data_IF_071409197210
#
_entry.id   IF_071409197210
#
_cell.length_a   1.000
_cell.length_b   1.000
_cell.length_c   1.000
_cell.angle_alpha   90.00
_cell.angle_beta   90.00
_cell.angle_gamma   90.00
#
_symmetry.space_group_name_H-M   'P 1'
#
loop_
_entity.id
_entity.type
_entity.pdbx_description
1 polymer ?
#
# COMPACT_ATOMS: atom_id res chain seq x y z
N UNK A 1 8.61 -18.83 21.16
CA UNK A 1 8.78 -19.76 19.84
C UNK A 1 7.72 -18.98 18.94
N UNK A 2 7.83 -18.54 17.83
CA UNK A 2 6.94 -18.78 16.20
C UNK A 2 6.64 -19.72 16.12
N UNK A 3 5.20 -20.28 16.56
CA UNK A 3 4.88 -21.69 15.56
C UNK A 3 4.67 -20.98 14.22
N UNK A 4 6.02 -21.76 13.19
CA UNK A 4 5.61 -22.16 12.12
C UNK A 4 4.23 -23.10 11.62
N UNK A 5 4.27 -23.02 10.15
CA UNK A 5 3.00 -23.62 9.73
C UNK A 5 3.35 -24.93 9.30
N UNK A 6 3.47 -26.00 9.92
CA UNK A 6 3.41 -27.39 9.64
C UNK A 6 2.71 -27.54 8.56
N UNK A 7 3.21 -28.69 7.43
CA UNK A 7 2.50 -29.37 6.40
C UNK A 7 1.06 -29.38 6.37
N UNK A 8 1.28 -30.89 7.72
CA UNK A 8 0.05 -31.49 8.32
C UNK A 8 -1.13 -30.62 9.06
N UNK A 9 -0.38 -29.07 9.49
CA UNK A 9 -1.21 -28.05 10.13
C UNK A 9 -2.21 -27.60 9.35
N UNK A 10 -1.76 -26.99 8.07
CA UNK A 10 -2.11 -26.74 6.99
C UNK A 10 -3.10 -27.14 6.19
N UNK A 11 -3.01 -28.69 6.04
CA UNK A 11 -3.49 -29.37 5.21
C UNK A 11 -5.53 -29.64 5.78
N UNK A 12 -4.94 -29.72 7.66
CA UNK A 12 -6.32 -30.26 8.22
C UNK A 12 -7.41 -28.43 8.18
N UNK A 13 -6.90 -27.91 7.84
CA UNK A 13 -7.46 -26.44 8.09
C UNK A 13 -7.30 -25.94 6.64
N UNK A 14 -7.46 -26.76 5.31
CA UNK A 14 -8.34 -26.51 4.10
C UNK A 14 -9.53 -26.72 4.02
N UNK A 15 -10.94 -26.08 4.00
CA UNK A 15 -11.90 -26.12 3.25
C UNK A 15 -12.21 -25.88 1.57
N UNK A 16 -12.65 -26.98 1.32
CA UNK A 16 -13.74 -26.91 0.58
C UNK A 16 -14.35 -26.09 -0.65
N UNK A 17 -14.15 -24.95 -1.11
CA UNK A 17 -15.55 -23.67 -1.76
C UNK A 17 -16.47 -24.95 -1.93
N UNK A 18 -17.65 -24.58 -1.56
CA UNK A 18 -19.16 -24.89 -2.16
C UNK A 18 -19.69 -23.90 -3.72
N UNK A 19 -19.35 -22.96 -3.22
CA UNK A 19 -19.85 -21.79 -4.40
C UNK A 19 -18.78 -20.64 -4.69
N UNK A 20 -18.60 -20.44 -5.29
CA UNK A 20 -17.68 -19.65 -6.02
C UNK A 20 -18.49 -18.51 -6.62
N UNK A 21 -17.83 -17.18 -6.34
CA UNK A 21 -18.82 -15.92 -7.01
C UNK A 21 -18.22 -16.01 -8.50
N UNK A 22 -19.36 -15.67 -9.44
CA UNK A 22 -19.27 -15.59 -10.77
C UNK A 22 -18.22 -14.61 -11.25
N UNK A 23 -17.87 -13.57 -10.13
CA UNK A 23 -16.90 -12.26 -10.48
C UNK A 23 -15.71 -12.76 -10.51
N UNK A 24 -15.07 -13.74 -9.96
CA UNK A 24 -13.56 -14.52 -9.44
C UNK A 24 -13.46 -15.22 -11.11
N UNK A 25 -13.56 -15.42 -11.75
CA UNK A 25 -13.38 -15.98 -13.58
C UNK A 25 -12.36 -17.10 -13.12
N UNK A 26 -13.05 -18.04 -12.59
CA UNK A 26 -12.18 -19.62 -12.29
C UNK A 26 -12.30 -20.36 -13.08
N UNK A 27 -11.16 -21.07 -13.47
CA UNK A 27 -11.71 -22.90 -14.54
C UNK A 27 -12.58 -23.48 -13.89
N UNK A 28 -13.28 -24.16 -14.14
CA UNK A 28 -14.54 -25.12 -13.49
C UNK A 28 -13.59 -26.41 -13.34
N UNK A 29 -12.30 -26.45 -13.42
CA UNK A 29 -11.68 -27.84 -13.42
C UNK A 29 -11.18 -27.88 -11.81
N UNK A 30 -11.59 -29.04 -11.08
CA UNK A 30 -11.64 -29.24 -10.17
C UNK A 30 -11.80 -28.64 -8.99
N UNK A 31 -11.40 -28.84 -7.20
CA UNK A 31 -12.19 -28.05 -6.25
C UNK A 31 -11.13 -27.04 -5.78
N UNK A 32 -11.34 -25.99 -5.41
CA UNK A 32 -10.67 -24.56 -4.72
C UNK A 32 -11.31 -24.91 -3.14
N UNK A 33 -10.04 -24.18 -2.78
CA UNK A 33 -9.95 -24.31 -1.02
C UNK A 33 -10.14 -22.87 -0.09
N UNK A 34 -11.10 -22.68 0.82
CA UNK A 34 -10.24 -21.85 1.80
C UNK A 34 -9.41 -21.96 3.09
N UNK A 35 -8.31 -21.53 3.01
CA UNK A 35 -7.73 -21.46 4.05
C UNK A 35 -8.06 -20.96 5.66
N UNK A 36 -8.13 -21.68 6.31
CA UNK A 36 -8.49 -21.35 7.90
C UNK A 36 -7.76 -21.54 8.96
N UNK A 37 -6.75 -20.19 8.92
CA UNK A 37 -5.59 -20.36 10.17
C UNK A 37 -6.12 -18.98 10.98
N UNK A 38 -7.52 -18.69 11.48
CA UNK A 38 -8.33 -18.41 12.35
C UNK A 38 -7.61 -18.60 13.66
N UNK A 39 -7.30 -17.15 14.70
CA UNK A 39 -7.20 -18.19 15.56
C UNK A 39 -6.10 -19.05 16.29
N UNK A 40 -5.09 -18.60 15.19
CA UNK A 40 -3.88 -19.67 15.60
C UNK A 40 -2.90 -19.34 16.24
N UNK A 41 -2.87 -18.05 16.80
CA UNK A 41 -1.74 -17.32 17.59
C UNK A 41 -0.55 -17.29 16.47
N UNK A 42 -0.54 -17.37 15.68
CA UNK A 42 0.56 -16.95 14.58
C UNK A 42 0.88 -14.83 14.67
N UNK A 43 1.85 -15.35 14.64
CA UNK A 43 2.98 -13.91 14.63
C UNK A 43 3.74 -13.41 12.88
N UNK A 44 3.53 -14.51 12.41
CA UNK A 44 4.33 -14.51 10.86
C UNK A 44 3.58 -15.74 10.02
N UNK A 45 3.69 -15.42 8.63
CA UNK A 45 2.84 -16.82 8.09
C UNK A 45 4.65 -17.33 7.37
N UNK A 46 4.91 -18.03 8.17
CA UNK A 46 6.46 -19.13 7.96
C UNK A 46 5.68 -19.98 7.42
N UNK A 47 6.01 -21.13 6.47
CA UNK A 47 5.55 -22.00 6.22
C UNK A 47 6.65 -23.15 6.32
N UNK A 48 6.69 -24.16 7.11
CA UNK A 48 8.04 -25.42 7.41
C UNK A 48 8.16 -25.97 5.85
N UNK A 49 7.69 -26.07 4.73
CA UNK A 49 7.31 -26.67 4.03
C UNK A 49 7.66 -25.82 2.71
N UNK A 50 8.06 -26.71 1.03
CA UNK A 50 7.71 -26.08 0.28
C UNK A 50 6.51 -26.09 -0.32
N UNK A 51 5.76 -25.67 -1.02
CA UNK A 51 4.87 -25.10 -1.67
C UNK A 51 5.23 -25.96 -3.35
N UNK A 52 4.41 -26.98 -3.39
CA UNK A 52 4.66 -27.51 -5.12
C UNK A 52 4.25 -26.72 -6.38
N UNK A 53 4.89 -27.03 -7.51
CA UNK A 53 4.37 -26.09 -8.58
C UNK A 53 3.17 -27.28 -9.24
N UNK A 54 2.54 -25.97 -10.08
CA UNK A 54 1.05 -26.42 -10.73
C UNK A 54 1.56 -27.43 -11.90
N UNK A 55 3.01 -28.07 -12.08
CA UNK A 55 3.17 -29.04 -13.45
C UNK A 55 2.45 -30.52 -13.14
N UNK A 56 1.59 -30.11 -12.65
CA UNK A 56 0.20 -31.63 -13.02
C UNK A 56 1.61 -33.68 -13.02
N UNK A 57 2.06 -33.68 -12.04
CA UNK A 57 2.62 -34.93 -12.05
C UNK A 57 1.35 -35.94 -11.26
N UNK A 58 0.95 -37.01 -12.18
CA UNK A 58 0.03 -37.78 -11.85
C UNK A 58 0.39 -38.97 -11.00
N UNK A 59 0.87 -38.76 -9.40
CA UNK A 59 0.10 -39.65 -8.53
C UNK A 59 -0.39 -39.56 -7.03
N UNK A 60 -0.96 -40.87 -6.96
CA UNK A 60 -1.88 -40.88 -5.73
C UNK A 60 -1.67 -40.98 -4.55
N UNK A 61 -2.08 -39.85 -4.13
CA UNK A 61 -2.47 -39.24 -3.27
C UNK A 61 -1.96 -39.20 -1.74
N UNK A 62 -1.66 -37.74 -1.06
CA UNK A 62 -2.00 -37.52 0.30
C UNK A 62 -2.79 -35.78 0.27
N UNK A 63 -2.24 -35.07 -0.44
CA UNK A 63 -2.92 -33.63 -0.13
C UNK A 63 -2.75 -32.57 -1.65
N UNK A 64 -3.49 -33.10 -2.75
CA UNK A 64 -3.78 -32.60 -3.81
C UNK A 64 -3.58 -30.90 -3.57
N UNK A 65 -3.67 -30.34 -2.55
CA UNK A 65 -3.72 -28.47 -3.18
C UNK A 65 -2.33 -27.93 -2.42
N UNK A 66 -1.58 -28.53 -1.40
CA UNK A 66 -0.22 -28.13 -1.58
C UNK A 66 0.45 -27.89 -2.73
N UNK A 67 0.21 -29.42 -3.12
CA UNK A 67 1.02 -29.15 -4.42
C UNK A 67 0.51 -28.32 -5.63
N UNK A 68 -0.63 -27.97 -5.66
CA UNK A 68 -1.18 -26.63 -6.09
C UNK A 68 -2.10 -25.69 -5.64
N UNK A 69 -1.11 -24.90 -5.14
CA UNK A 69 -1.47 -23.53 -4.06
C UNK A 69 -2.25 -22.66 -4.50
N UNK A 70 -2.15 -22.65 -6.33
CA UNK A 70 -3.08 -22.41 -7.42
C UNK A 70 -4.96 -22.03 -7.00
N UNK A 71 -4.89 -23.18 -6.07
CA UNK A 71 -6.37 -23.92 -6.08
C UNK A 71 -7.05 -22.63 -4.52
N UNK A 72 -5.82 -22.76 -4.17
CA UNK A 72 -6.95 -21.92 -2.87
C UNK A 72 -6.93 -20.48 -3.31
N UNK A 73 -8.43 -20.16 -3.05
CA UNK A 73 -8.54 -18.95 -3.29
C UNK A 73 -9.06 -17.69 -1.82
N UNK A 74 -9.58 -18.14 -0.62
CA UNK A 74 -9.70 -17.82 0.52
C UNK A 74 -8.66 -18.28 1.48
N UNK A 75 -8.11 -16.76 2.05
CA UNK A 75 -7.09 -17.01 2.84
C UNK A 75 -7.93 -16.59 4.28
N UNK A 76 -7.90 -17.10 5.78
CA UNK A 76 -8.33 -16.23 6.84
C UNK A 76 -7.41 -16.21 7.65
N UNK A 77 -6.86 -15.24 7.82
CA UNK A 77 -5.69 -15.16 9.09
C UNK A 77 -6.14 -14.40 10.24
N UNK A 78 -7.41 -13.99 10.66
CA UNK A 78 -8.04 -13.38 11.40
C UNK A 78 -7.72 -14.10 13.04
N UNK A 79 -7.72 -12.60 13.93
CA UNK A 79 -7.75 -13.12 15.12
C UNK A 79 -6.19 -13.82 15.77
N UNK A 80 -5.10 -13.23 15.09
CA UNK A 80 -3.97 -13.94 14.98
C UNK A 80 -2.75 -12.28 15.73
N UNK A 81 -1.68 -12.78 15.62
CA UNK A 81 -0.53 -11.78 16.57
C UNK A 81 -0.03 -11.64 15.30
N UNK A 82 -0.25 -11.56 13.90
CA UNK A 82 0.63 -10.88 13.11
C UNK A 82 1.02 -9.38 13.12
N UNK A 83 2.38 -9.30 12.88
CA UNK A 83 2.40 -7.76 12.69
C UNK A 83 2.87 -6.94 11.69
N UNK A 84 3.22 -8.13 10.25
CA UNK A 84 3.27 -7.31 9.10
C UNK A 84 2.37 -8.69 8.03
N UNK A 85 2.23 -8.14 6.76
CA UNK A 85 2.28 -8.86 6.18
C UNK A 85 3.55 -8.56 4.70
N UNK A 86 3.87 -9.92 4.54
CA UNK A 86 5.18 -9.71 3.79
C UNK A 86 4.96 -10.50 2.53
N UNK A 87 5.91 -10.59 1.05
CA UNK A 87 6.04 -11.02 -0.14
C UNK A 87 6.22 -12.66 0.25
N UNK A 88 6.93 -13.22 1.46
CA UNK A 88 7.45 -14.22 1.51
C UNK A 88 5.97 -15.64 1.77
N UNK A 89 5.36 -14.89 3.25
CA UNK A 89 3.87 -16.16 3.19
C UNK A 89 2.88 -15.34 2.50
N UNK A 90 2.80 -14.72 1.10
CA UNK A 90 2.21 -14.10 0.37
C UNK A 90 2.32 -15.27 -0.96
N UNK A 91 3.28 -14.75 -0.95
CA UNK A 91 3.62 -15.29 -2.58
C UNK A 91 3.66 -16.92 -3.26
N UNK A 92 2.95 -17.61 -2.11
CA UNK A 92 2.55 -19.35 -2.86
C UNK A 92 0.96 -19.11 -2.99
N UNK A 93 0.65 -17.79 -2.50
CA UNK A 93 -1.02 -17.95 -2.62
C UNK A 93 -1.20 -16.34 -3.44
N UNK A 94 -0.86 -16.75 -4.75
CA UNK A 94 -0.94 -15.58 -5.95
C UNK A 94 -2.02 -15.61 -6.54
N UNK A 95 -3.36 -16.68 -6.49
CA UNK A 95 -4.41 -16.79 -7.02
C UNK A 95 -5.42 -16.59 -5.78
N UNK A 96 -5.33 -15.96 -4.61
CA UNK A 96 -6.09 -15.25 -3.99
C UNK A 96 -7.76 -14.29 -4.48
N UNK A 97 -8.30 -14.27 -3.96
CA UNK A 97 -9.90 -13.64 -4.37
C UNK A 97 -9.53 -12.89 -3.08
N UNK A 98 -9.77 -13.29 -1.83
CA UNK A 98 -10.38 -13.05 -0.71
C UNK A 98 -9.10 -13.08 0.18
N UNK A 99 -8.97 -12.02 0.85
CA UNK A 99 -8.16 -12.12 2.18
C UNK A 99 -8.37 -11.53 3.43
N UNK A 100 -8.62 -11.99 4.39
CA UNK A 100 -8.96 -11.97 5.74
C UNK A 100 -8.43 -11.85 6.64
N UNK A 101 -7.41 -10.69 6.89
CA UNK A 101 -6.30 -10.18 8.19
C UNK A 101 -6.64 -9.40 9.27
N UNK A 102 -8.39 -9.56 9.31
CA UNK A 102 -8.55 -8.77 10.52
C UNK A 102 -8.22 -9.33 12.08
N UNK A 103 -8.38 -7.93 12.97
CA UNK A 103 -8.16 -8.72 14.06
C UNK A 103 -6.49 -9.38 14.93
N UNK A 104 -5.84 -8.49 14.02
CA UNK A 104 -4.02 -8.90 13.88
C UNK A 104 -3.10 -7.60 14.39
N UNK A 105 -1.94 -7.64 14.19
CA UNK A 105 -1.16 -6.71 15.01
C UNK A 105 -0.51 -5.72 14.08
N UNK A 106 -1.11 -5.43 12.67
CA UNK A 106 -0.69 -5.54 11.61
C UNK A 106 -0.67 -3.71 11.18
N UNK A 107 1.13 -3.59 10.77
CA UNK A 107 1.18 -1.87 10.92
C UNK A 107 1.75 -2.33 9.26
N UNK A 108 2.24 -3.16 8.74
CA UNK A 108 2.79 -2.58 7.29
C UNK A 108 2.16 -3.91 6.65
N UNK A 109 1.86 -3.80 5.13
CA UNK A 109 1.79 -5.36 4.45
C UNK A 109 1.62 -4.93 3.13
N UNK A 110 3.33 -5.39 2.96
CA UNK A 110 4.00 -4.97 2.11
C UNK A 110 3.84 -6.04 0.63
N UNK A 111 3.34 -7.74 0.94
CA UNK A 111 2.97 -8.13 0.59
C UNK A 111 2.14 -8.56 -0.65
N UNK A 112 1.06 -7.73 -0.36
CA UNK A 112 -0.56 -7.41 -1.26
C UNK A 112 0.37 -7.45 -2.52
N UNK A 113 1.12 -6.99 -3.20
CA UNK A 113 1.56 -6.47 -4.71
C UNK A 113 1.20 -7.87 -5.25
N UNK A 114 1.56 -9.19 -4.64
CA UNK A 114 1.51 -10.43 -5.58
C UNK A 114 0.09 -10.53 -5.23
N UNK A 115 -0.80 -10.41 -5.39
CA UNK A 115 -2.32 -10.65 -5.17
C UNK A 115 -3.20 -10.41 -6.08
N UNK A 116 -2.24 -10.27 -7.44
CA UNK A 116 -2.98 -9.05 -8.38
C UNK A 116 -4.47 -9.78 -8.63
N UNK A 117 -5.04 -10.86 -8.31
CA UNK A 117 -6.80 -11.21 -8.94
C UNK A 117 -6.94 -11.49 -7.25
N UNK A 118 -7.19 -10.36 -6.16
CA UNK A 118 -7.30 -10.00 -5.05
C UNK A 118 -8.79 -9.27 -5.00
N UNK A 119 -9.82 -10.27 -4.60
CA UNK A 119 -11.15 -9.63 -4.85
C UNK A 119 -12.05 -8.62 -4.02
N UNK A 120 -11.73 -8.93 -2.34
CA UNK A 120 -11.97 -8.56 -1.45
C UNK A 120 -10.67 -9.02 -0.39
N UNK A 121 -10.34 -7.08 0.30
CA UNK A 121 -9.33 -7.28 1.26
C UNK A 121 -9.73 -6.85 2.78
N UNK A 122 -9.74 -7.98 3.80
CA UNK A 122 -10.35 -6.74 4.95
C UNK A 122 -9.06 -7.10 6.00
N UNK A 123 -8.26 -5.55 5.94
CA UNK A 123 -7.30 -5.33 7.49
C UNK A 123 -8.19 -5.18 8.40
N UNK A 124 -8.81 -4.71 8.77
CA UNK A 124 -10.15 -4.27 10.03
C UNK A 124 -9.18 -4.93 11.39
N UNK A 125 -9.57 -3.70 12.32
CA UNK A 125 -8.65 -4.03 13.83
C UNK A 125 -7.35 -4.46 13.71
N UNK A 126 -6.72 -3.47 12.88
CA UNK A 126 -5.28 -3.53 12.75
C UNK A 126 -4.40 -2.29 13.33
N UNK A 127 -3.26 -2.17 13.22
CA UNK A 127 -2.64 -0.71 13.81
C UNK A 127 -2.10 -0.01 12.55
N UNK A 128 -2.36 0.32 11.19
CA UNK A 128 -1.96 0.36 10.10
C UNK A 128 -2.05 2.35 9.76
N UNK A 129 -1.42 2.73 10.25
CA UNK A 129 -1.04 4.47 9.95
C UNK A 129 -1.37 5.18 8.79
N UNK A 130 -0.82 3.98 7.44
CA UNK A 130 -0.44 4.89 6.20
C UNK A 130 -0.85 3.13 5.19
N UNK A 131 -1.40 3.85 3.88
CA UNK A 131 -1.49 2.96 2.63
C UNK A 131 0.01 3.13 2.32
N UNK A 132 0.98 1.88 2.18
CA UNK A 132 2.24 1.83 1.60
C UNK A 132 2.65 1.02 0.84
N UNK A 133 1.52 0.29 0.12
CA UNK A 133 2.23 -1.08 -0.60
C UNK A 133 0.86 -1.76 -1.19
N UNK A 134 -0.11 -0.39 -1.45
CA UNK A 134 -1.26 -0.68 -2.53
C UNK A 134 -0.73 -0.33 -3.63
N UNK A 135 -0.83 -1.25 -4.72
CA UNK A 135 -0.43 -1.08 -6.27
C UNK A 135 -1.70 -1.25 -7.04
N UNK A 136 -2.11 -0.15 -8.05
CA UNK A 136 -3.01 -0.03 -9.16
C UNK A 136 -3.59 -1.35 -9.00
N UNK A 137 -5.03 -1.84 -8.72
CA UNK A 137 -5.39 -3.12 -8.60
C UNK A 137 -6.23 -3.53 -9.61
N UNK A 138 -6.51 -3.95 -10.10
CA UNK A 138 -7.76 -4.31 -11.08
C UNK A 138 -9.08 -5.36 -11.08
N UNK A 139 -8.39 -5.80 -10.14
CA UNK A 139 -9.12 -6.64 -9.31
C UNK A 139 -9.84 -6.77 -8.23
N UNK A 140 -9.15 -5.99 -7.01
CA UNK A 140 -10.22 -5.51 -6.10
C UNK A 140 -11.36 -4.68 -6.13
N UNK A 141 -12.52 -5.40 -5.22
CA UNK A 141 -13.54 -4.84 -5.62
C UNK A 141 -14.17 -4.10 -4.18
N UNK A 142 -13.35 -4.99 -2.87
CA UNK A 142 -13.78 -4.44 -1.26
C UNK A 142 -12.68 -4.34 -0.71
N UNK A 143 -12.53 -3.10 -0.28
CA UNK A 143 -11.54 -2.98 1.00
C UNK A 143 -12.12 -2.83 2.29
N UNK A 144 -11.54 -3.30 3.36
CA UNK A 144 -12.16 -2.57 4.64
C UNK A 144 -10.95 -2.60 5.62
N UNK A 145 -10.63 -1.48 5.92
CA UNK A 145 -9.37 -0.83 6.46
C UNK A 145 -9.91 -0.13 7.93
N UNK A 146 -11.45 -0.80 8.27
CA UNK A 146 -11.95 0.30 9.67
C UNK A 146 -11.22 -0.32 10.89
N UNK A 147 -10.82 0.30 11.84
CA UNK A 147 -10.78 0.44 13.28
C UNK A 147 -9.11 0.07 12.99
N UNK A 148 -8.28 0.95 12.46
CA UNK A 148 -7.00 1.21 12.09
C UNK A 148 -6.43 2.65 12.61
N UNK A 149 -5.33 3.08 12.73
CA UNK A 149 -4.91 4.18 12.76
C UNK A 149 -4.70 5.74 11.71
N UNK A 150 -5.03 5.26 10.40
CA UNK A 150 -4.99 5.57 9.74
C UNK A 150 -5.36 7.23 9.60
N UNK A 151 -4.45 8.15 9.31
CA UNK A 151 -4.52 9.31 9.39
C UNK A 151 -4.51 10.42 7.98
N UNK A 152 -4.07 9.76 6.94
CA UNK A 152 -4.39 9.95 5.38
C UNK A 152 -4.62 8.88 4.73
N UNK A 153 -5.47 9.11 3.18
CA UNK A 153 -5.94 8.07 2.34
C UNK A 153 -5.45 8.81 0.94
N UNK A 154 -4.88 9.87 0.65
CA UNK A 154 -4.57 10.67 -0.09
C UNK A 154 -3.76 9.99 -1.22
N UNK A 155 -2.53 9.15 -0.84
CA UNK A 155 -1.76 8.26 -1.82
C UNK A 155 -2.41 6.88 -1.84
N UNK A 156 -3.78 7.02 -1.94
CA UNK A 156 -4.66 5.78 -2.46
C UNK A 156 -4.33 5.71 -3.77
N UNK A 157 -3.94 4.07 -4.61
CA UNK A 157 -3.53 4.42 -6.24
C UNK A 157 -4.59 4.09 -6.76
N UNK A 158 -4.82 4.58 -7.90
CA UNK A 158 -6.12 4.38 -8.73
C UNK A 158 -6.79 2.89 -8.87
N UNK A 159 -8.00 2.67 -7.96
CA UNK A 159 -8.38 1.70 -8.00
C UNK A 159 -9.76 1.76 -9.03
N UNK A 160 -9.61 1.30 -9.95
CA UNK A 160 -10.39 1.49 -11.09
C UNK A 160 -11.98 0.40 -10.98
N UNK A 161 -11.80 -0.38 -10.18
CA UNK A 161 -12.66 -1.55 -9.53
C UNK A 161 -13.60 -1.65 -8.34
N UNK A 162 -13.16 -0.87 -7.60
CA UNK A 162 -12.99 -0.81 -5.83
C UNK A 162 -14.35 -0.34 -5.76
N UNK A 163 -15.48 -0.90 -5.31
CA UNK A 163 -17.03 -0.15 -5.13
C UNK A 163 -17.10 -0.21 -3.66
N UNK A 164 -16.89 -1.03 -3.04
CA UNK A 164 -16.80 -1.15 -1.18
C UNK A 164 -14.94 -0.45 -0.69
N UNK A 165 -15.40 0.48 -0.13
CA UNK A 165 -14.32 1.10 1.16
C UNK A 165 -15.02 1.57 2.53
N UNK A 166 -14.22 0.76 3.11
CA UNK A 166 -14.55 0.62 4.48
C UNK A 166 -13.36 1.40 5.11
N UNK A 167 -13.35 2.48 5.93
CA UNK A 167 -12.21 3.43 6.41
C UNK A 167 -12.94 3.83 7.99
N UNK A 168 -13.98 3.47 8.37
CA UNK A 168 -14.00 3.79 10.12
C UNK A 168 -13.86 3.81 10.94
N UNK A 169 -13.97 4.23 11.68
CA UNK A 169 -13.03 4.60 13.12
C UNK A 169 -11.59 4.29 12.91
N UNK A 170 -10.96 5.54 12.41
CA UNK A 170 -9.85 5.70 12.18
C UNK A 170 -9.65 7.72 12.54
N UNK A 171 -8.60 8.09 11.80
CA UNK A 171 -8.01 9.07 12.30
C UNK A 171 -8.48 10.12 11.20
N UNK A 172 -8.98 10.27 10.39
CA UNK A 172 -9.12 10.84 8.74
C UNK A 172 -9.19 12.04 9.29
N UNK A 173 -8.66 13.15 8.41
CA UNK A 173 -9.35 14.80 8.24
C UNK A 173 -9.67 14.93 7.43
N UNK A 174 -9.29 14.29 6.14
CA UNK A 174 -10.00 14.67 4.88
C UNK A 174 -10.28 13.59 3.94
N UNK A 175 -10.99 13.42 3.58
CA UNK A 175 -11.56 12.24 2.29
C UNK A 175 -10.36 12.64 1.16
N UNK A 176 -9.36 13.44 0.30
CA UNK A 176 -8.48 13.20 -0.36
C UNK A 176 -7.91 12.33 -0.68
N UNK A 177 -8.10 11.34 -2.05
CA UNK A 177 -7.61 10.18 -2.22
C UNK A 177 -9.12 9.57 -2.95
N UNK A 178 -10.04 9.85 -2.47
CA UNK A 178 -11.20 9.18 -2.84
C UNK A 178 -11.53 9.53 -4.24
N UNK A 179 -11.48 10.30 -4.90
CA UNK A 179 -11.54 10.76 -6.86
C UNK A 179 -10.61 9.67 -7.34
N UNK A 180 -9.68 9.63 -6.74
CA UNK A 180 -9.40 7.87 -7.62
C UNK A 180 -10.03 6.58 -7.54
N UNK A 181 -11.24 6.22 -7.16
CA UNK A 181 -12.20 5.75 -6.86
C UNK A 181 -13.76 5.87 -8.00
N UNK A 182 -13.23 5.42 -9.15
CA UNK A 182 -14.21 6.47 -10.41
C UNK A 182 -15.50 5.36 -10.21
N UNK A 183 -15.74 4.10 -9.65
CA UNK A 183 -16.42 3.06 -9.31
C UNK A 183 -17.24 2.48 -7.99
N UNK A 184 -16.55 4.17 -7.08
CA UNK A 184 -17.34 3.57 -5.78
C UNK A 184 -18.38 3.72 -5.36
N UNK A 185 -18.91 2.87 -4.74
CA UNK A 185 -20.78 2.64 -4.61
C UNK A 185 -20.87 2.88 -2.93
N UNK A 186 -20.35 2.06 -2.04
CA UNK A 186 -19.99 2.48 -0.81
C UNK A 186 -18.86 2.49 0.00
N UNK A 187 -19.54 4.06 0.33
CA UNK A 187 -18.31 4.69 1.49
C UNK A 187 -18.70 4.49 3.10
N UNK A 188 -17.87 4.11 3.92
CA UNK A 188 -17.84 3.74 5.38
C UNK A 188 -16.86 5.02 5.95
N UNK A 189 -17.62 6.11 6.35
CA UNK A 189 -16.18 6.75 7.07
C UNK A 189 -16.58 7.16 8.11
N UNK A 190 -17.45 6.63 8.86
CA UNK A 190 -17.75 7.09 10.33
C UNK A 190 -16.79 7.09 10.93
N UNK A 191 -17.24 8.16 12.68
CA UNK A 191 -15.77 7.84 13.75
C UNK A 191 -14.25 8.38 12.99
N UNK A 192 -14.63 9.06 11.94
CA UNK A 192 -13.28 9.91 11.98
C UNK A 192 -13.48 11.43 12.20
N UNK A 193 -12.32 12.22 11.77
CA UNK A 193 -12.47 14.28 11.87
C UNK A 193 -12.64 14.51 10.87
N UNK A 194 -13.31 14.21 9.83
CA UNK A 194 -13.62 14.25 8.28
C UNK A 194 -14.91 15.74 8.50
N UNK A 195 -14.69 16.78 7.79
CA UNK A 195 -14.59 18.31 8.00
C UNK A 195 -15.78 18.75 6.71
N UNK A 196 -14.62 18.30 5.75
CA UNK A 196 -15.08 18.98 4.18
C UNK A 196 -15.37 17.61 3.71
N UNK A 197 -16.26 18.10 2.49
CA UNK A 197 -16.64 17.40 1.31
C UNK A 197 -16.69 17.20 0.30
N UNK A 198 -15.58 18.31 -0.55
CA UNK A 198 -15.50 18.45 -1.71
C UNK A 198 -14.51 17.42 -2.30
N UNK A 199 -13.98 16.20 -1.68
CA UNK A 199 -13.36 15.16 -2.53
C UNK A 199 -14.29 14.37 -3.09
N UNK A 200 -15.33 14.15 -2.76
CA UNK A 200 -16.77 13.71 -2.77
C UNK A 200 -17.00 14.08 -4.36
N UNK A 201 -16.85 14.87 -4.72
CA UNK A 201 -17.43 15.83 -6.33
C UNK A 201 -17.24 15.35 -7.36
N UNK A 202 -16.11 14.06 -7.44
CA UNK A 202 -15.74 13.22 -8.78
C UNK A 202 -16.55 11.91 -8.23
N UNK A 203 -17.09 11.33 -7.53
CA UNK A 203 -17.50 10.08 -6.79
C UNK A 203 -18.67 9.92 -7.37
N UNK A 204 -19.55 9.97 -8.61
CA UNK A 204 -21.03 9.84 -8.74
C UNK A 204 -21.77 8.65 -8.49
N UNK A 205 -20.99 7.77 -8.33
CA UNK A 205 -21.36 5.94 -8.48
C UNK A 205 -22.23 5.97 -6.72
N UNK A 206 -21.73 6.81 -5.78
CA UNK A 206 -21.88 6.85 -4.59
C UNK A 206 -23.44 6.46 -4.34
N UNK A 207 -24.24 5.37 -3.42
CA UNK A 207 -25.56 4.42 -3.32
C UNK A 207 -25.26 4.79 -1.75
N UNK A 208 -24.46 4.78 -1.08
CA UNK A 208 -23.87 4.58 0.63
C UNK A 208 -23.14 5.31 1.19
N UNK A 209 -23.49 6.45 1.74
CA UNK A 209 -22.58 6.62 2.09
C UNK A 209 -23.03 7.43 4.07
N UNK A 210 -21.89 6.69 4.32
CA UNK A 210 -21.91 6.91 6.40
C UNK A 210 -20.88 7.91 6.81
N UNK A 211 -21.48 9.05 6.98
CA UNK A 211 -20.72 10.06 7.41
C UNK A 211 -20.68 10.16 9.63
N UNK A 212 -21.38 9.34 9.55
CA UNK A 212 -21.86 9.57 11.16
C UNK A 212 -20.56 9.94 12.18
N UNK A 213 -21.11 10.30 12.83
CA UNK A 213 -19.90 10.86 14.35
C UNK A 213 -18.71 10.94 13.03
N UNK A 214 -18.09 12.59 12.46
CA UNK A 214 -17.21 13.26 11.83
C UNK A 214 -17.42 14.67 12.49
N UNK A 215 -16.84 15.68 11.92
CA UNK A 215 -16.54 16.78 12.31
C UNK A 215 -17.32 18.33 11.20
N UNK A 216 -18.57 17.66 10.37
CA UNK A 216 -19.15 18.52 9.76
C UNK A 216 -20.16 19.30 10.62
N UNK A 217 -19.94 20.74 10.56
CA UNK A 217 -20.54 21.88 11.17
C UNK A 217 -21.35 22.42 9.97
N UNK A 218 -21.15 22.30 8.74
CA UNK A 218 -22.51 23.06 7.90
C UNK A 218 -22.47 22.31 6.93
N UNK A 219 -23.66 22.58 5.97
CA UNK A 219 -23.82 21.86 4.46
C UNK A 219 -22.88 22.69 3.72
N UNK A 220 -22.96 24.73 3.96
CA UNK A 220 -22.51 25.10 3.05
C UNK A 220 -21.53 25.32 1.96
N UNK A 221 -20.69 24.38 2.27
CA UNK A 221 -19.60 23.67 1.40
C UNK A 221 -20.08 22.35 0.61
N UNK A 222 -20.73 21.48 1.57
CA UNK A 222 -21.52 20.09 0.68
C UNK A 222 -22.64 20.04 0.74
N UNK A 223 -23.23 21.07 0.46
CA UNK A 223 -25.09 21.42 -0.58
C UNK A 223 -24.33 20.84 -1.77
N UNK A 224 -23.33 21.23 -2.73
CA UNK A 224 -23.38 21.35 -4.02
C UNK A 224 -22.71 20.18 -4.46
N UNK A 225 -21.81 19.34 -3.26
CA UNK A 225 -21.31 18.04 -3.34
C UNK A 225 -22.38 17.18 -3.71
N UNK A 226 -23.15 17.14 -2.16
CA UNK A 226 -24.42 15.89 -1.81
C UNK A 226 -25.75 16.06 -2.95
N UNK A 227 -25.81 17.49 -3.77
CA UNK A 227 -26.80 17.50 -4.76
C UNK A 227 -25.89 16.79 -6.29
N UNK A 228 -24.60 16.79 -6.51
CA UNK A 228 -24.30 15.72 -7.35
C UNK A 228 -23.90 14.37 -7.47
N UNK A 229 -24.25 13.84 -6.27
CA UNK A 229 -24.76 12.60 -6.05
C UNK A 229 -25.48 11.85 -6.26
N UNK A 230 -26.47 11.79 -7.66
CA UNK A 230 -27.49 11.83 -8.19
C UNK A 230 -27.86 10.25 -7.46
N UNK A 231 -26.70 8.93 -7.50
CA UNK A 231 -27.17 7.95 -7.68
C UNK A 231 -27.41 7.64 -5.54
N UNK A 232 -27.25 8.72 -5.08
CA UNK A 232 -27.20 8.76 -3.44
C UNK A 232 -28.42 8.25 -3.17
N UNK A 233 -28.57 6.41 -2.08
CA UNK A 233 -29.78 6.10 -1.43
C UNK A 233 -29.91 6.49 0.14
N UNK A 234 -28.66 6.18 0.55
CA UNK A 234 -28.29 6.47 1.93
C UNK A 234 -27.58 7.26 2.34
N UNK A 235 -28.01 8.15 2.94
CA UNK A 235 -27.01 9.21 4.50
C UNK A 235 -26.78 8.56 5.22
N UNK A 236 -25.86 8.94 5.97
CA UNK A 236 -26.08 9.33 7.27
C UNK A 236 -24.91 10.03 7.98
N UNK A 237 -25.61 11.04 8.63
CA UNK A 237 -24.49 12.19 8.91
C UNK A 237 -24.59 12.35 11.36
N UNK A 238 -25.54 11.42 11.91
CA UNK A 238 -25.49 11.80 12.94
C UNK A 238 -24.53 11.56 13.58
N UNK A 239 -24.24 12.42 14.99
CA UNK A 239 -22.93 12.58 15.69
C UNK A 239 -22.20 13.61 15.12
N UNK A 240 -22.76 14.62 13.94
CA UNK A 240 -21.72 15.02 13.55
C UNK A 240 -22.33 16.62 14.11
N UNK A 241 -21.25 17.67 14.15
CA UNK A 241 -21.86 19.50 15.05
C UNK A 241 -23.44 19.87 13.83
N UNK A 242 -23.72 19.45 12.81
CA UNK A 242 -24.55 19.55 12.17
C UNK A 242 -25.97 18.71 12.63
N UNK A 243 -25.93 18.20 13.44
CA UNK A 243 -27.07 17.63 14.36
C UNK A 243 -27.64 18.74 14.88
N UNK A 244 -26.78 20.21 15.35
CA UNK A 244 -27.75 21.16 15.95
C UNK A 244 -28.36 21.96 14.84
N UNK A 245 -28.01 22.01 13.81
CA UNK A 245 -29.13 22.54 13.08
C UNK A 245 -30.58 21.90 12.66
N UNK A 246 -31.48 22.95 13.06
CA UNK A 246 -32.83 22.34 13.02
C UNK A 246 -33.32 22.13 11.74
N UNK A 247 -32.06 22.91 10.38
CA UNK A 247 -33.06 22.98 9.12
C UNK A 247 -32.16 21.50 8.42
N UNK A 248 -30.76 21.31 8.84
CA UNK A 248 -30.10 19.97 7.89
C UNK A 248 -30.71 19.02 7.00
N UNK A 249 -31.97 18.25 7.75
CA UNK A 249 -32.61 17.20 7.44
C UNK A 249 -33.21 17.57 5.79
N UNK A 250 -34.02 18.88 6.59
CA UNK A 250 -34.83 19.40 5.24
C UNK A 250 -33.74 19.90 3.87
N UNK A 251 -32.70 20.63 4.64
CA UNK A 251 -32.20 21.22 3.24
C UNK A 251 -31.09 20.14 2.80
N UNK A 252 -30.57 18.81 3.14
CA UNK A 252 -30.32 17.82 2.18
C UNK A 252 -31.93 17.05 1.49
N UNK A 253 -32.83 16.79 2.25
CA UNK A 253 -34.01 16.50 1.24
C UNK A 253 -34.20 17.27 -0.02
N UNK A 254 -34.18 18.53 0.13
CA UNK A 254 -34.35 19.47 -1.21
C UNK A 254 -33.08 19.21 -2.02
N UNK A 255 -32.12 18.82 -1.59
CA UNK A 255 -30.59 18.69 -3.05
C UNK A 255 -30.65 17.62 -3.29
N UNK A 256 -31.15 16.71 -2.76
CA UNK A 256 -31.00 14.84 -2.90
C UNK A 256 -32.10 14.43 -2.96
N UNK A 257 -32.12 13.21 -3.65
CA UNK A 257 -33.24 11.90 -3.69
C UNK A 257 -32.84 10.54 -2.99
N UNK A 258 -32.18 10.98 -1.58
CA UNK A 258 -32.33 10.01 -0.90
C UNK A 258 -33.29 8.98 -0.39
N UNK A 259 -33.65 8.10 -0.17
CA UNK A 259 -34.12 7.21 0.48
C UNK A 259 -34.33 6.82 1.93
N UNK A 260 -32.97 7.26 2.04
CA UNK A 260 -32.57 6.74 3.86
C UNK A 260 -31.47 8.17 4.43
N UNK A 261 -32.63 8.55 5.19
CA UNK A 261 -31.40 9.82 6.32
C UNK A 261 -31.03 9.36 7.37
N UNK A 262 -29.97 9.12 8.41
CA UNK A 262 -29.84 9.19 9.72
C UNK A 262 -30.90 7.87 9.90
N UNK A 263 -30.27 6.54 9.58
CA UNK A 263 -31.51 5.22 9.57
C UNK A 263 -33.21 5.37 9.42
N UNK A 264 -33.56 6.69 9.07
CA UNK A 264 -34.89 6.70 9.13
C UNK A 264 -35.08 7.07 7.51
N UNK A 265 -36.55 6.00 6.92
CA UNK A 265 -36.81 5.80 5.72
C UNK A 265 -37.51 7.07 5.25
N UNK A 266 -36.87 7.98 4.13
CA UNK A 266 -37.51 9.19 3.65
C UNK A 266 -38.26 9.37 2.03
N UNK A 267 -39.40 9.65 2.13
CA UNK A 267 -40.05 10.00 0.84
C UNK A 267 -39.06 11.27 -0.01
N UNK A 268 -38.38 10.72 -1.44
CA UNK A 268 -37.88 11.98 -1.85
C UNK A 268 -39.08 13.35 -2.36
N UNK A 269 -38.57 14.04 -1.88
CA UNK A 269 -39.75 14.78 -2.73
C UNK A 269 -39.60 15.32 -3.94
N UNK A 270 -40.96 15.47 -4.19
CA UNK A 270 -41.07 15.48 -5.70
C UNK A 270 -40.35 16.72 -5.95
N UNK A 271 -39.18 16.80 -7.21
CA UNK A 271 -38.50 17.99 -7.77
C UNK A 271 -39.74 19.40 -7.75
N UNK A 272 -39.06 20.23 -7.39
CA UNK A 272 -40.09 21.68 -7.97
C UNK A 272 -39.03 21.62 -8.86
N UNK A 273 -39.23 21.92 -10.23
CA UNK A 273 -38.67 22.49 -11.40
C UNK A 273 -37.38 23.66 -10.78
N UNK A 274 -36.53 23.26 -10.90
CA UNK A 274 -35.82 25.01 -11.10
C UNK A 274 -36.03 25.02 -12.08
N UNK A 275 -36.08 26.97 -12.10
CA UNK A 275 -36.39 27.49 -13.85
C UNK A 275 -35.68 27.15 -14.38
N UNK A 276 -37.07 26.58 -15.78
CA UNK A 276 -35.96 26.10 -16.49
C UNK A 276 -35.24 27.78 -17.16
N UNK A 277 -33.85 27.71 -17.16
CA UNK A 277 -33.54 28.88 -17.98
C UNK A 277 -33.27 27.53 -19.67
N UNK A 278 -34.52 28.07 -20.13
CA UNK A 278 -34.23 27.45 -21.63
C UNK A 278 -32.91 28.35 -21.94
N UNK A 279 -31.96 27.29 -21.65
CA UNK A 279 -30.77 27.21 -22.62
C UNK A 279 -30.62 26.76 -24.42
N UNK A 280 -31.60 26.65 -24.64
CA UNK A 280 -31.74 26.14 -26.22
C UNK A 280 -30.50 26.56 -26.90
N UNK A 281 -29.76 25.35 -27.57
CA UNK A 281 -28.45 25.09 -27.88
C UNK A 281 -27.18 24.82 -27.16
N UNK A 282 -27.35 23.40 -26.74
CA UNK A 282 -26.66 22.64 -25.80
C UNK A 282 -25.62 21.31 -25.60
N UNK A 283 -26.56 20.60 -26.87
CA UNK A 283 -26.04 18.88 -26.81
C UNK A 283 -24.68 19.14 -27.38
N UNK A 284 -24.53 19.85 -28.51
CA UNK A 284 -23.27 19.70 -29.09
C UNK A 284 -21.71 20.09 -28.09
N UNK A 285 -22.13 21.31 -27.30
CA UNK A 285 -21.10 21.82 -26.50
C UNK A 285 -20.94 20.82 -25.30
N UNK A 286 -21.86 20.17 -24.83
CA UNK A 286 -21.06 19.27 -23.64
C UNK A 286 -20.40 17.78 -23.93
N UNK A 287 -20.82 17.52 -25.12
CA UNK A 287 -20.32 16.12 -25.90
C UNK A 287 -18.73 16.54 -26.51
N UNK A 288 -18.62 17.57 -27.15
CA UNK A 288 -17.02 18.87 -27.09
C UNK A 288 -16.29 18.90 -25.52
N UNK A 289 -17.19 19.34 -25.01
CA UNK A 289 -16.72 19.55 -23.81
C UNK A 289 -16.30 18.48 -22.61
N UNK A 290 -17.14 17.24 -22.84
CA UNK A 290 -16.79 16.00 -22.18
C UNK A 290 -15.76 14.97 -22.81
N UNK A 291 -15.36 15.66 -24.40
CA UNK A 291 -14.46 14.77 -25.11
C UNK A 291 -13.11 15.80 -24.67
N UNK A 292 -13.07 17.11 -24.68
CA UNK A 292 -11.99 17.73 -24.18
C UNK A 292 -11.45 17.38 -22.83
N UNK A 293 -12.30 17.39 -22.13
CA UNK A 293 -12.23 16.83 -20.21
C UNK A 293 -11.61 15.58 -20.77
N UNK A 294 -12.36 14.98 -21.45
CA UNK A 294 -11.64 13.17 -21.52
C UNK A 294 -10.24 13.60 -22.08
N UNK A 295 -10.04 13.97 -22.92
CA UNK A 295 -8.37 14.22 -23.72
C UNK A 295 -7.49 15.11 -22.59
N UNK A 296 -7.99 15.96 -22.25
CA UNK A 296 -7.06 16.55 -20.89
C UNK A 296 -7.21 15.93 -19.70
N UNK A 297 -7.44 14.72 -19.02
CA UNK A 297 -7.38 13.95 -18.28
C UNK A 297 -6.56 12.42 -18.68
N UNK A 298 -7.14 12.53 -19.61
CA UNK A 298 -6.10 11.13 -20.35
C UNK A 298 -4.38 11.90 -20.93
N UNK A 299 -4.29 13.29 -21.02
CA UNK A 299 -2.84 13.74 -21.55
C UNK A 299 -2.47 14.03 -19.67
N UNK A 300 -2.81 14.37 -18.72
CA UNK A 300 -2.31 14.87 -17.88
C UNK A 300 -1.86 13.56 -16.70
N UNK A 301 -2.79 12.53 -17.18
CA UNK A 301 -2.46 10.85 -16.72
C UNK A 301 -1.28 10.50 -17.31
N UNK A 302 -1.17 10.63 -18.76
CA UNK A 302 0.05 10.41 -19.72
C UNK A 302 1.08 11.17 -19.04
N UNK A 303 1.08 11.95 -18.61
CA UNK A 303 2.77 12.90 -18.19
C UNK A 303 2.67 12.60 -17.10
N UNK A 304 1.73 12.17 -15.99
CA UNK A 304 2.32 11.97 -14.53
C UNK A 304 2.74 10.73 -15.12
N UNK A 305 2.46 9.46 -15.53
CA UNK A 305 3.16 8.24 -15.78
C UNK A 305 4.27 8.08 -16.65
N UNK A 306 4.38 9.25 -17.42
CA UNK A 306 5.85 9.52 -18.34
C UNK A 306 6.33 10.32 -17.24
N UNK A 307 6.40 10.91 -16.04
CA UNK A 307 7.47 11.44 -14.96
C UNK A 307 7.67 10.62 -14.32
N UNK A 308 6.61 9.38 -13.69
CA UNK A 308 7.10 8.49 -12.85
C UNK A 308 8.13 7.72 -13.46
N UNK A 309 7.67 7.00 -15.18
CA UNK A 309 8.64 6.43 -15.37
C UNK A 309 10.08 6.90 -15.66
N UNK A 310 10.47 8.39 -16.39
CA UNK A 310 11.55 8.55 -15.97
C UNK A 310 12.29 8.92 -14.71
N UNK A 311 11.51 9.12 -14.10
CA UNK A 311 12.16 9.22 -12.73
C UNK A 311 12.92 7.64 -12.17
N UNK A 312 11.92 6.59 -12.30
CA UNK A 312 12.42 5.42 -12.23
C UNK A 312 14.07 5.00 -13.17
N UNK A 313 13.56 5.74 -14.58
CA UNK A 313 14.71 5.80 -15.37
C UNK A 313 16.08 5.81 -14.82
N UNK A 314 15.77 6.84 -14.38
CA UNK A 314 16.74 7.91 -13.62
C UNK A 314 17.17 7.58 -12.55
N UNK A 315 16.58 6.92 -11.61
CA UNK A 315 16.82 5.89 -10.43
C UNK A 315 17.67 4.55 -11.01
N UNK A 316 17.29 3.87 -11.83
CA UNK A 316 18.07 2.73 -12.39
C UNK A 316 19.28 2.77 -12.82
N UNK A 317 19.38 4.03 -13.57
CA UNK A 317 20.62 4.64 -14.17
C UNK A 317 21.55 4.94 -13.10
N UNK A 318 20.63 5.94 -12.14
CA UNK A 318 21.99 6.39 -10.72
C UNK A 318 22.57 4.91 -10.12
N UNK A 319 21.65 3.69 -9.92
CA UNK A 319 21.91 2.63 -9.56
C UNK A 319 22.69 1.49 -10.13
N UNK A 320 23.20 2.31 -11.29
CA UNK A 320 23.93 0.75 -12.14
C UNK A 320 25.07 1.59 -11.87
N UNK A 321 24.55 3.28 -12.17
CA UNK A 321 26.60 4.20 -12.21
C UNK A 321 27.16 3.85 -10.76
N UNK A 322 26.29 3.49 -9.64
CA UNK A 322 26.62 2.94 -8.35
C UNK A 322 27.30 1.83 -8.37
N UNK A 323 26.78 0.80 -8.65
CA UNK A 323 26.85 -0.30 -8.70
C UNK A 323 28.28 -0.96 -9.48
N UNK A 324 28.75 0.07 -10.74
CA UNK A 324 29.97 0.02 -11.24
C UNK A 324 31.16 0.87 -10.65
N UNK A 325 30.68 1.63 -10.11
CA UNK A 325 32.03 2.57 -8.71
C UNK A 325 32.14 1.48 -7.90
N UNK A 326 31.17 0.85 -7.56
CA UNK A 326 31.82 0.21 -6.37
C UNK A 326 32.64 -1.55 -6.68
N UNK A 327 31.94 -1.83 -7.92
CA UNK A 327 33.05 -2.69 -8.55
C UNK A 327 34.82 -2.48 -8.90
N UNK A 328 34.55 -1.17 -9.09
CA UNK A 328 35.86 -0.29 -9.46
C UNK A 328 37.21 -0.24 -8.03
N UNK A 329 36.04 0.21 -7.16
CA UNK A 329 36.47 0.49 -5.68
C UNK A 329 37.25 -0.87 -5.34
N UNK A 330 36.68 -1.71 -5.53
CA UNK A 330 36.48 -3.31 -5.03
C UNK A 330 37.74 -4.08 -5.97
N UNK A 331 37.87 -3.45 -7.13
CA UNK A 331 39.18 -3.74 -8.02
C UNK A 331 40.28 -2.70 -7.50
N UNK A 332 40.29 -1.87 -7.05
CA UNK A 332 41.15 -0.95 -6.61
C UNK A 332 41.84 -1.43 -4.87
N UNK A 333 41.03 -1.95 -3.98
CA UNK A 333 41.28 -2.63 -2.75
C UNK A 333 41.84 -4.03 -3.22
N UNK A 334 41.86 -4.76 -4.37
CA UNK A 334 41.98 -6.28 -4.58
C UNK A 334 43.61 -5.59 -4.80
N UNK A 335 43.76 -5.12 -5.99
CA UNK A 335 44.83 -4.65 -6.66
C UNK A 335 46.24 -4.18 -5.47
N UNK A 336 45.50 -3.56 -4.08
CA UNK A 336 46.11 -2.63 -2.80
C UNK A 336 46.73 -3.85 -2.38
N UNK A 337 45.97 -5.09 -1.87
CA UNK A 337 46.23 -6.07 -1.36
C UNK A 337 46.89 -6.84 -2.01
N UNK A 338 47.47 -7.04 -2.86
CA UNK A 338 47.84 -7.58 -3.85
C UNK A 338 49.04 -7.32 -4.04
N UNK A 339 49.62 -5.81 -3.98
CA UNK A 339 50.61 -4.91 -3.97
C UNK A 339 51.51 -5.32 -2.23
N UNK A 340 50.63 -5.07 -1.51
CA UNK A 340 51.11 -5.44 -0.06
C UNK A 340 50.91 -6.92 0.33
N UNK A 341 50.87 -7.43 -0.49
CA UNK A 341 51.32 -9.06 -0.27
C UNK A 341 52.62 -9.41 -0.85
N UNK A 342 52.99 -8.66 -2.16
CA UNK A 342 54.07 -8.72 -2.96
C UNK A 342 55.22 -8.31 -2.20
N UNK A 343 54.82 -7.20 -1.59
CA UNK A 343 55.92 -6.26 -0.73
C UNK A 343 56.08 -7.22 0.20
N UNK A 344 55.03 -7.71 1.03
CA UNK A 344 55.27 -8.71 2.14
C UNK A 344 56.45 -9.67 2.31
N UNK A 345 56.14 -10.53 0.42
CA UNK A 345 56.92 -11.71 -0.04
C UNK A 345 58.47 -11.07 -0.17
N UNK A 346 58.60 -9.89 -0.74
CA UNK A 346 59.95 -9.23 -1.34
C UNK A 346 60.82 -9.19 -0.16
N UNK A 347 60.14 -8.69 1.26
CA UNK A 347 60.67 -8.37 2.36
C UNK A 347 61.38 -9.77 3.00
N UNK A 348 60.30 -10.91 3.07
CA UNK A 348 61.02 -12.32 3.56
C UNK A 348 61.76 -12.80 2.77
N UNK A 349 61.86 -12.39 1.03
CA UNK A 349 62.73 -12.74 0.92
C UNK A 349 64.14 -11.81 1.13
N UNK A 350 64.45 -10.94 1.15
CA UNK A 350 65.40 -10.25 1.87
C UNK A 350 65.97 -10.44 3.24
N UNK A 351 65.27 -11.03 3.60
CA UNK A 351 66.03 -11.51 5.39
C UNK A 351 67.04 -12.63 5.19
N UNK A 352 67.98 -12.83 6.17
CA UNK A 352 68.76 -13.27 5.93
C UNK A 352 68.62 -14.66 6.90
N UNK A 353 69.52 -15.97 6.69
CA UNK A 353 69.40 -17.15 7.69
C UNK A 353 69.46 -16.92 8.71
N UNK A 354 69.90 -15.99 9.56
CA UNK A 354 70.01 -15.58 10.95
C UNK A 354 69.04 -14.65 11.33
N UNK A 355 68.37 -13.93 11.08
CA UNK A 355 67.44 -13.43 11.41
C UNK A 355 65.54 -14.31 11.16
N UNK A 356 66.02 -14.91 10.38
CA UNK A 356 64.74 -15.75 10.05
C UNK A 356 64.89 -17.08 11.40
N UNK A 357 66.18 -17.14 11.99
CA UNK A 357 66.00 -18.47 12.72
C UNK A 357 65.20 -18.42 14.64
N UNK A 358 65.17 -16.67 14.66
CA UNK A 358 63.93 -15.99 15.67
C UNK A 358 62.21 -16.16 15.67
N UNK A 359 61.89 -16.72 14.21
CA UNK A 359 61.00 -16.49 13.93
C UNK A 359 59.84 -17.69 14.18
N UNK A 360 59.08 -16.88 15.39
CA UNK A 360 58.09 -18.48 15.80
C UNK A 360 56.85 -18.81 14.69
N UNK A 361 57.07 -19.80 14.31
CA UNK A 361 56.18 -20.17 12.92
C UNK A 361 54.78 -20.80 13.35
N UNK A 362 54.72 -21.04 14.84
CA UNK A 362 53.02 -20.99 14.97
C UNK A 362 52.29 -19.94 15.45
N UNK A 363 52.59 -18.77 15.61
CA UNK A 363 52.10 -17.43 15.04
C UNK A 363 51.35 -16.85 14.60
N UNK A 364 52.27 -17.21 13.12
CA UNK A 364 51.69 -16.73 11.91
C UNK A 364 50.47 -17.33 11.60
N UNK A 365 50.07 -18.44 12.08
CA UNK A 365 48.88 -19.30 11.42
C UNK A 365 47.86 -18.79 12.28
N UNK A 366 47.76 -18.27 13.69
CA UNK A 366 46.86 -17.42 14.65
C UNK A 366 46.64 -16.27 14.14
N UNK A 367 47.60 -15.44 13.14
CA UNK A 367 47.53 -14.26 12.68
C UNK A 367 46.34 -14.44 11.15
N UNK A 368 46.40 -15.40 10.67
CA UNK A 368 45.91 -15.67 9.62
C UNK A 368 44.61 -15.60 9.43
N UNK A 369 44.14 -16.01 10.95
CA UNK A 369 42.92 -16.35 11.05
C UNK A 369 42.02 -15.43 11.80
N UNK A 370 41.28 -14.39 10.89
CA UNK A 370 39.56 -13.92 11.03
C UNK A 370 40.13 -12.16 10.44
N UNK A 371 39.13 -11.94 9.36
CA UNK A 371 39.24 -10.46 8.78
C UNK A 371 37.65 -10.55 9.36
N UNK A 372 37.09 -10.27 10.18
CA UNK A 372 36.35 -9.49 10.42
C UNK A 372 36.31 -7.85 11.60
N UNK A 373 36.62 -6.87 10.59
CA UNK A 373 35.92 -5.83 12.00
C UNK A 373 34.52 -5.05 11.36
N UNK A 374 33.19 -5.32 11.64
CA UNK A 374 32.26 -4.62 11.92
C UNK A 374 31.88 -3.11 11.34
N UNK A 375 30.49 -2.91 11.25
CA UNK A 375 30.65 -1.95 10.76
C UNK A 375 30.87 -0.08 11.18
N UNK A 376 31.36 0.41 10.15
CA UNK A 376 31.83 2.13 10.12
C UNK A 376 31.06 3.03 11.40
N UNK A 377 31.45 2.90 12.42
CA UNK A 377 31.20 4.39 13.53
C UNK A 377 32.05 5.37 12.83
N UNK A 378 31.15 6.53 12.60
CA UNK A 378 31.77 7.53 12.06
C UNK A 378 32.59 8.57 13.34
N UNK A 379 33.62 8.90 12.79
CA UNK A 379 34.50 10.65 13.71
C UNK A 379 35.47 11.17 13.92
N UNK A 380 35.43 11.93 13.54
CA UNK A 380 36.36 13.51 13.41
C UNK A 380 37.63 13.28 13.13
N UNK A 381 37.91 14.64 12.73
CA UNK A 381 39.18 16.23 13.04
C UNK A 381 39.30 16.37 11.52
N UNK A 382 39.02 17.56 11.41
CA UNK A 382 39.28 18.75 11.92
C UNK A 382 38.45 19.76 10.70
N UNK A 383 37.47 21.13 11.42
CA UNK A 383 37.67 22.35 12.03
C UNK A 383 37.43 23.01 10.84
N UNK A 384 36.09 23.82 10.72
CA UNK A 384 35.14 25.22 10.56
C UNK A 384 35.44 25.92 9.29
N UNK A 385 34.73 26.30 8.58
CA UNK A 385 33.85 27.25 7.83
C UNK A 385 32.08 27.46 8.96
N UNK A 386 32.01 28.93 8.83
CA UNK A 386 31.09 28.98 9.42
C UNK A 386 29.76 29.11 9.06
N UNK A 387 28.34 28.38 9.47
CA UNK A 387 27.36 28.12 8.52
C UNK A 387 27.08 29.67 8.23
N UNK A 388 25.61 29.40 6.99
CA UNK A 388 24.96 30.60 6.35
C UNK A 388 23.81 29.91 7.06
N UNK A 389 22.72 30.35 7.82
CA UNK A 389 21.69 29.72 8.37
C UNK A 389 20.46 30.45 6.73
N UNK A 390 20.02 29.43 6.27
CA UNK A 390 19.06 29.17 4.92
C UNK A 390 17.77 29.04 5.54
N UNK A 391 16.81 30.12 5.08
CA UNK A 391 15.11 30.17 5.75
C UNK A 391 14.84 29.25 4.88
N UNK A 392 13.84 28.37 5.42
CA UNK A 392 12.77 27.47 4.72
C UNK A 392 10.97 27.58 4.78
N UNK A 393 10.83 28.58 5.42
CA UNK A 393 9.40 29.66 5.80
C UNK A 393 8.52 29.34 4.33
N UNK A 394 9.20 29.21 2.53
CA UNK A 394 8.04 29.09 1.68
C UNK A 394 8.22 27.84 1.19
N UNK A 395 8.43 27.06 1.51
CA UNK A 395 8.01 25.38 0.81
C UNK A 395 7.10 25.12 1.00
N UNK A 396 6.44 24.59 0.23
CA UNK A 396 5.03 24.17 0.60
C UNK A 396 4.77 22.32 0.19
N UNK A 397 5.73 22.11 -0.78
CA UNK A 397 5.83 20.45 -1.14
C UNK A 397 6.19 19.57 -0.66
N UNK A 398 5.79 18.29 -0.67
CA UNK A 398 6.96 17.23 -0.06
C UNK A 398 8.30 17.02 -0.86
N UNK A 399 8.06 17.16 -1.96
CA UNK A 399 8.85 16.83 -2.91
C UNK A 399 9.94 17.63 -3.05
N UNK A 400 9.89 19.24 -2.52
CA UNK A 400 10.76 19.68 -2.77
C UNK A 400 11.77 19.94 -1.27
N UNK A 401 10.95 19.24 0.11
CA UNK A 401 11.92 19.37 1.47
C UNK A 401 12.63 17.83 1.10
N UNK A 402 12.45 16.88 0.50
CA UNK A 402 13.31 15.40 -0.13
C UNK A 402 14.12 16.04 -0.66
N UNK A 403 13.94 16.66 -1.59
CA UNK A 403 15.40 17.15 -2.88
C UNK A 403 16.10 18.20 -1.49
N UNK A 404 15.72 18.97 -0.54
CA UNK A 404 16.79 19.63 0.18
C UNK A 404 17.34 18.93 1.17
N UNK A 405 16.45 17.56 1.64
CA UNK A 405 17.39 16.61 2.54
C UNK A 405 18.59 16.13 1.68
N UNK A 406 18.24 15.64 -0.10
CA UNK A 406 19.38 15.20 -0.57
C UNK A 406 20.11 15.82 -0.68
N UNK A 407 20.11 17.46 -1.27
CA UNK A 407 21.25 18.20 -1.50
C UNK A 407 22.49 17.79 -0.17
N UNK A 408 21.89 18.00 0.94
CA UNK A 408 22.80 18.00 2.25
C UNK A 408 23.09 16.79 2.01
N UNK A 409 22.47 15.64 1.94
CA UNK A 409 23.50 14.16 2.12
C UNK A 409 24.72 14.28 0.97
N UNK A 410 24.44 15.10 -0.32
CA UNK A 410 26.06 15.01 -0.89
C UNK A 410 26.50 16.07 -0.47
N UNK A 411 26.62 16.74 0.44
CA UNK A 411 27.75 17.87 0.77
C UNK A 411 28.38 17.10 1.97
N UNK A 412 28.12 15.61 2.06
CA UNK A 412 28.66 15.22 3.05
C UNK A 412 29.41 14.00 2.84
N UNK A 413 29.85 13.72 1.18
CA UNK A 413 30.64 13.45 0.63
C UNK A 413 31.85 13.76 -0.14
N UNK A 414 32.00 15.09 -0.30
CA UNK A 414 32.92 15.71 -0.50
C UNK A 414 33.62 16.29 1.06
#
# INVERSE_FOLDING_TARGET
MTKNLSQDFVERRLHPLTHLPEAWTVDLGGKYYELDLKMCQLRSLDYEFRWGDDSGGTLQRLSSVIDAPSRILKLDVSLNELSALDHEGLSPLRNLRELNASLNKIKKFIGIEVLKKLYSLNLSHNFIDRIESLVPSSSLVELNLSMNDLTDISYMPSMINLQILNVNNNKLKSLEGVQSLPKLRELYVQRNAISDLIPLTSCFHIQILNLASNNIVTLHSAVGVLGQLKRLEVLTLMGNPIDRDRFYRTDILKQTNIMTLDNISVRPLPRQPSPKIELDMGNSRHIQNLHSLKEAAKQAFQERMKESRLQMEENVNFLQRRIVSLQNEYMDYESKLKNDLESCLRYLDSLTASEMDGVNRSRIRDGIGTPHPKPWEGGRTHRRERAEKTDYSHIKDTDELLRAAQKELYKETS
#
